data_IF_531024813361
#
_entry.id   IF_531024813361
#
_cell.length_a   1.000
_cell.length_b   1.000
_cell.length_c   1.000
_cell.angle_alpha   90.00
_cell.angle_beta   90.00
_cell.angle_gamma   90.00
#
_symmetry.space_group_name_H-M   'P 1'
#
loop_
_entity.id
_entity.type
_entity.pdbx_description
1 polymer ?
#
# COMPACT_ATOMS: atom_id res chain seq x y z
N UNK A 1 -17.93 1.50 -22.24
CA UNK A 1 -18.13 0.92 -21.37
C UNK A 1 -19.74 0.46 -21.39
N UNK A 2 -19.92 -0.86 -20.59
CA UNK A 2 -21.40 -1.52 -20.01
C UNK A 2 -22.26 -0.54 -19.63
N UNK A 3 -23.30 -0.59 -19.52
CA UNK A 3 -24.10 -0.02 -18.63
C UNK A 3 -24.06 -0.75 -17.40
N UNK A 4 -23.79 0.09 -16.20
CA UNK A 4 -23.91 -0.66 -14.52
C UNK A 4 -24.93 0.48 -13.77
N UNK A 5 -26.34 0.95 -14.08
CA UNK A 5 -26.67 1.29 -13.41
C UNK A 5 -27.72 0.28 -13.02
N UNK A 6 -28.10 0.06 -11.65
CA UNK A 6 -28.90 -0.55 -10.82
C UNK A 6 -27.85 -1.29 -10.11
N UNK A 7 -26.65 -1.70 -10.44
CA UNK A 7 -26.03 -3.12 -10.24
C UNK A 7 -25.83 -3.02 -9.07
N UNK A 8 -25.91 -4.35 -8.17
CA UNK A 8 -25.66 -4.05 -6.77
C UNK A 8 -23.76 -5.01 -6.44
N UNK A 9 -23.22 -4.08 -6.02
CA UNK A 9 -21.98 -4.13 -5.38
C UNK A 9 -22.33 -4.24 -3.99
N UNK A 10 -21.35 -5.73 -3.29
CA UNK A 10 -20.88 -6.03 -2.18
C UNK A 10 -19.66 -5.55 -1.51
N UNK A 11 -19.56 -4.70 -0.99
CA UNK A 11 -18.44 -4.41 -0.33
C UNK A 11 -18.15 -4.92 0.72
N UNK A 12 -16.70 -4.99 0.69
CA UNK A 12 -15.96 -5.59 2.22
C UNK A 12 -14.86 -5.15 2.46
N UNK A 13 -14.89 -4.31 3.34
CA UNK A 13 -13.94 -3.37 4.31
C UNK A 13 -12.84 -2.38 4.31
N UNK A 14 -13.72 -1.74 3.07
CA UNK A 14 -13.41 -0.16 2.52
C UNK A 14 -13.81 0.87 2.93
N UNK A 15 -13.50 0.92 4.32
CA UNK A 15 -13.88 2.05 5.11
C UNK A 15 -12.86 3.69 4.65
N UNK A 16 -11.96 3.30 4.45
CA UNK A 16 -11.07 4.48 4.24
C UNK A 16 -11.26 5.34 3.18
N UNK A 17 -11.85 4.52 2.16
CA UNK A 17 -12.30 5.17 1.16
C UNK A 17 -13.79 5.24 0.52
N UNK A 18 -14.84 5.56 1.54
CA UNK A 18 -15.67 5.88 1.30
C UNK A 18 -16.49 7.05 0.23
N UNK A 19 -15.44 8.25 0.49
CA UNK A 19 -16.23 9.05 -0.24
C UNK A 19 -15.61 8.81 -1.70
N UNK A 20 -14.49 7.97 -2.10
CA UNK A 20 -14.36 7.11 -3.91
C UNK A 20 -15.47 6.90 -3.94
N UNK A 21 -15.74 5.63 -3.27
CA UNK A 21 -16.86 4.33 -3.71
C UNK A 21 -18.37 5.18 -3.78
N UNK A 22 -18.63 5.98 -2.77
CA UNK A 22 -19.87 6.59 -3.02
C UNK A 22 -19.61 7.73 -4.12
N UNK A 23 -18.69 8.06 -4.84
CA UNK A 23 -18.80 9.05 -5.73
C UNK A 23 -18.45 8.15 -7.34
N UNK A 24 -17.76 6.74 -6.93
CA UNK A 24 -18.66 6.31 -8.17
C UNK A 24 -19.82 5.64 -8.34
N UNK A 25 -20.57 5.42 -7.24
CA UNK A 25 -22.12 5.13 -7.06
C UNK A 25 -22.86 6.03 -7.76
N UNK A 26 -22.93 7.30 -7.21
CA UNK A 26 -23.21 8.09 -7.71
C UNK A 26 -23.22 8.64 -9.23
N UNK A 27 -21.97 8.25 -9.36
CA UNK A 27 -21.91 8.69 -11.20
C UNK A 27 -22.35 7.81 -11.88
N UNK A 28 -22.32 6.20 -11.80
CA UNK A 28 -23.09 5.79 -12.53
C UNK A 28 -24.55 4.92 -11.85
N UNK A 29 -24.45 5.27 -11.06
CA UNK A 29 -25.98 4.74 -10.62
C UNK A 29 -25.95 3.33 -9.94
N UNK A 30 -24.97 3.15 -9.59
CA UNK A 30 -24.26 1.47 -8.43
C UNK A 30 -25.08 1.65 -7.32
N UNK A 31 -25.61 0.60 -6.78
CA UNK A 31 -26.39 0.20 -5.56
C UNK A 31 -25.47 -0.58 -4.56
N UNK A 32 -24.95 0.04 -3.33
CA UNK A 32 -24.10 -0.37 -2.62
C UNK A 32 -24.31 -1.29 -1.57
N UNK A 33 -23.73 -2.38 -1.05
CA UNK A 33 -23.71 -2.84 -0.13
C UNK A 33 -22.86 -3.34 0.88
N UNK A 34 -23.17 -3.17 2.32
CA UNK A 34 -21.64 -4.24 2.69
C UNK A 34 -22.01 -4.82 3.75
N UNK A 35 -20.72 -5.91 4.11
CA UNK A 35 -20.65 -7.34 4.55
C UNK A 35 -19.36 -7.05 5.33
N UNK A 36 -19.70 -7.65 6.60
CA UNK A 36 -18.43 -7.22 7.91
C UNK A 36 -19.45 -7.75 9.31
N UNK A 37 -18.08 -8.01 10.28
CA UNK A 37 -18.43 -8.45 11.61
C UNK A 37 -18.77 -7.30 12.36
N UNK A 38 -18.12 -6.09 12.19
CA UNK A 38 -18.24 -4.86 12.44
C UNK A 38 -18.88 -3.62 11.64
N UNK A 39 -19.64 -2.78 12.41
CA UNK A 39 -20.10 -1.87 11.77
C UNK A 39 -18.92 -0.83 11.24
N UNK A 40 -18.94 -0.36 9.76
CA UNK A 40 -18.20 0.68 9.41
C UNK A 40 -18.25 1.67 8.81
N UNK A 41 -17.89 2.71 9.01
CA UNK A 41 -18.48 3.81 8.52
C UNK A 41 -18.83 3.99 6.92
N UNK A 42 -18.85 2.69 6.44
CA UNK A 42 -19.60 2.80 5.26
C UNK A 42 -21.31 2.55 5.52
N UNK A 43 -21.89 2.67 6.73
CA UNK A 43 -23.27 2.21 6.56
C UNK A 43 -24.11 3.72 6.15
N UNK A 44 -23.25 5.25 6.14
CA UNK A 44 -23.95 5.63 5.55
C UNK A 44 -24.35 6.37 4.24
N UNK A 45 -23.52 4.81 3.21
CA UNK A 45 -23.51 5.33 1.61
C UNK A 45 -23.97 3.71 1.24
N UNK A 46 -24.13 2.97 2.13
CA UNK A 46 -24.80 1.80 1.70
C UNK A 46 -26.39 1.52 1.63
N UNK A 47 -26.77 1.22 0.80
CA UNK A 47 -28.66 0.78 1.49
C UNK A 47 -28.98 -0.81 2.27
N UNK A 48 -28.05 -1.10 2.76
CA UNK A 48 -28.07 -2.15 3.60
C UNK A 48 -26.40 -2.88 4.22
N UNK A 49 -26.36 -3.08 5.57
CA UNK A 49 -25.32 -3.44 6.16
C UNK A 49 -26.04 -4.85 6.86
N UNK A 50 -25.08 -5.79 6.11
CA UNK A 50 -25.12 -7.17 7.04
C UNK A 50 -24.06 -7.68 7.58
N UNK A 51 -23.91 -8.24 8.79
CA UNK A 51 -23.34 -8.18 10.04
C UNK A 51 -23.46 -10.12 9.86
N UNK A 52 -22.37 -10.16 9.31
CA UNK A 52 -21.75 -12.05 8.29
C UNK A 52 -20.20 -11.98 8.57
N UNK A 53 -19.63 -13.25 8.75
CA UNK A 53 -18.47 -13.30 8.58
C UNK A 53 -17.97 -13.45 7.37
N UNK A 54 -17.60 -12.44 6.57
CA UNK A 54 -16.72 -12.48 5.34
C UNK A 54 -15.45 -13.85 4.51
N UNK A 55 -14.99 -14.28 6.14
CA UNK A 55 -13.70 -15.47 6.01
C UNK A 55 -14.15 -16.51 5.69
N UNK A 56 -15.40 -16.98 5.65
CA UNK A 56 -16.16 -18.11 5.76
C UNK A 56 -16.63 -18.61 4.57
N UNK A 57 -16.22 -19.21 2.99
CA UNK A 57 -16.84 -19.61 1.98
C UNK A 57 -18.35 -20.38 1.99
N UNK A 58 -18.93 -21.01 3.34
CA UNK A 58 -19.83 -21.88 3.36
C UNK A 58 -20.86 -21.10 3.71
N UNK A 59 -20.49 -19.80 4.61
CA UNK A 59 -21.29 -18.80 4.89
C UNK A 59 -21.43 -17.53 3.59
N UNK A 60 -20.45 -17.20 2.86
CA UNK A 60 -20.48 -15.99 1.96
C UNK A 60 -21.29 -16.38 0.64
N UNK A 61 -20.86 -17.63 0.11
CA UNK A 61 -21.40 -18.69 -1.09
C UNK A 61 -22.70 -18.35 -1.46
N UNK A 62 -23.35 -19.12 -0.24
CA UNK A 62 -24.85 -19.14 -0.50
C UNK A 62 -25.91 -17.52 -0.07
N UNK A 63 -25.07 -17.11 0.53
CA UNK A 63 -25.72 -15.47 0.73
C UNK A 63 -25.39 -14.70 -0.39
N UNK A 64 -23.94 -14.41 -1.04
CA UNK A 64 -24.21 -13.43 -2.29
C UNK A 64 -25.38 -14.11 -3.41
N UNK A 65 -25.08 -15.93 -3.47
CA UNK A 65 -26.35 -16.15 -4.38
C UNK A 65 -27.55 -15.59 -4.75
N UNK A 66 -28.13 -15.72 -3.17
CA UNK A 66 -29.35 -14.95 -2.34
C UNK A 66 -29.73 -14.03 -2.76
N UNK A 67 -29.00 -13.07 -2.34
CA UNK A 67 -28.84 -11.88 -2.48
C UNK A 67 -28.94 -11.57 -3.85
N UNK A 68 -28.22 -12.32 -4.64
CA UNK A 68 -27.78 -11.57 -6.60
C UNK A 68 -27.34 -10.44 -6.45
N UNK A 69 -26.06 -10.25 -6.08
CA UNK A 69 -25.13 -9.33 -6.18
C UNK A 69 -24.60 -9.44 -7.63
N UNK A 70 -24.37 -8.45 -8.13
CA UNK A 70 -23.48 -8.06 -9.59
C UNK A 70 -21.94 -8.49 -9.37
N UNK A 71 -21.75 -7.82 -8.03
CA UNK A 71 -20.18 -8.06 -7.79
C UNK A 71 -19.64 -7.64 -6.61
N UNK A 72 -18.52 -8.08 -6.33
CA UNK A 72 -17.87 -8.23 -4.70
C UNK A 72 -16.57 -7.19 -5.28
N UNK A 73 -16.50 -6.42 -4.14
CA UNK A 73 -15.51 -5.86 -4.38
C UNK A 73 -14.70 -5.35 -2.38
N UNK A 74 -13.21 -6.41 -2.54
CA UNK A 74 -12.75 -6.68 -1.72
C UNK A 74 -11.68 -5.20 -0.93
N UNK A 75 -11.56 -4.24 -1.82
CA UNK A 75 -10.59 -2.85 -1.33
C UNK A 75 -8.93 -3.63 -1.37
N UNK A 76 -8.48 -2.71 -0.27
CA UNK A 76 -6.88 -3.19 -0.17
C UNK A 76 -6.64 -3.64 0.71
N UNK A 77 -7.33 -4.22 1.31
CA UNK A 77 -6.53 -4.87 2.77
C UNK A 77 -6.77 -6.44 2.36
N UNK A 78 -5.25 -7.18 2.47
CA UNK A 78 -4.66 -8.23 2.27
C UNK A 78 -5.16 -9.48 3.22
N UNK A 79 -5.88 -9.15 4.50
CA UNK A 79 -6.35 -9.90 5.11
C UNK A 79 -8.17 -10.13 4.64
N UNK A 80 -8.63 -9.11 4.03
CA UNK A 80 -9.88 -9.20 3.31
C UNK A 80 -9.47 -9.94 1.81
N UNK A 81 -8.74 -9.55 1.06
CA UNK A 81 -8.28 -9.84 -0.38
C UNK A 81 -7.62 -11.61 0.23
N UNK A 82 -6.86 -12.03 0.93
CA UNK A 82 -6.74 -13.58 1.09
C UNK A 82 -7.91 -14.52 1.39
N UNK A 83 -8.75 -13.88 2.01
CA UNK A 83 -9.90 -14.67 2.50
C UNK A 83 -10.89 -14.59 1.63
N UNK A 84 -11.07 -13.72 0.88
CA UNK A 84 -12.07 -13.75 -0.38
C UNK A 84 -11.79 -13.82 -1.17
N UNK A 85 -10.49 -13.60 -2.05
CA UNK A 85 -10.51 -13.83 -3.34
C UNK A 85 -11.10 -15.50 -3.99
N UNK A 86 -10.66 -16.17 -2.94
CA UNK A 86 -11.29 -17.80 -3.20
C UNK A 86 -12.72 -17.75 -3.60
N UNK A 87 -13.57 -17.49 -2.63
CA UNK A 87 -14.51 -18.37 -2.86
C UNK A 87 -15.77 -16.89 -3.61
N UNK A 88 -15.17 -16.03 -4.27
CA UNK A 88 -15.34 -14.72 -4.99
C UNK A 88 -15.13 -16.17 -6.56
N UNK A 89 -14.11 -16.30 -6.75
CA UNK A 89 -13.53 -17.25 -8.00
C UNK A 89 -14.85 -18.12 -7.80
N UNK A 90 -15.30 -19.05 -6.56
CA UNK A 90 -15.96 -20.42 -7.15
C UNK A 90 -17.63 -19.76 -7.11
N UNK A 91 -17.84 -18.39 -7.20
CA UNK A 91 -18.86 -18.18 -7.50
C UNK A 91 -18.90 -17.47 -8.91
N UNK A 92 -17.87 -17.65 -9.59
CA UNK A 92 -17.64 -16.87 -11.34
C UNK A 92 -17.91 -15.81 -11.35
N UNK A 93 -17.94 -15.02 -9.90
CA UNK A 93 -18.05 -13.14 -9.91
C UNK A 93 -16.50 -12.82 -10.80
N UNK A 94 -16.18 -11.64 -10.65
CA UNK A 94 -15.41 -11.15 -11.44
C UNK A 94 -14.56 -10.93 -10.22
N UNK A 95 -13.09 -11.10 -10.12
CA UNK A 95 -12.16 -11.33 -9.23
C UNK A 95 -10.68 -10.67 -9.82
N UNK A 96 -9.88 -9.51 -9.58
CA UNK A 96 -8.53 -9.61 -10.43
C UNK A 96 -7.49 -11.06 -9.75
N UNK A 97 -7.46 -11.39 -8.87
CA UNK A 97 -6.60 -12.26 -8.58
C UNK A 97 -7.53 -13.74 -8.38
N UNK A 98 -7.00 -14.56 -8.39
CA UNK A 98 -7.21 -15.93 -7.55
C UNK A 98 -6.70 -16.33 -6.50
N UNK A 99 -6.77 -17.41 -5.72
CA UNK A 99 -6.30 -18.07 -4.61
C UNK A 99 -4.80 -18.28 -4.48
N UNK A 100 -4.27 -19.26 -5.68
CA UNK A 100 -2.62 -19.48 -5.58
C UNK A 100 -1.79 -18.16 -6.25
N UNK A 101 -2.49 -17.15 -7.49
CA UNK A 101 -1.86 -16.13 -7.71
C UNK A 101 -1.66 -15.52 -6.38
N UNK A 102 -2.40 -14.87 -5.68
CA UNK A 102 -2.61 -14.07 -4.02
C UNK A 102 -1.19 -14.63 -3.47
N UNK A 103 -1.45 -16.36 -2.82
CA UNK A 103 -0.85 -16.98 -2.09
C UNK A 103 0.91 -16.91 -2.82
N UNK A 104 1.16 -17.14 -3.67
CA UNK A 104 2.44 -16.71 -4.49
C UNK A 104 3.52 -15.39 -4.28
N UNK A 105 1.99 -14.26 -4.36
CA UNK A 105 2.99 -12.73 -4.55
C UNK A 105 2.80 -12.39 -3.40
N UNK A 106 2.19 -12.40 -1.87
CA UNK A 106 2.15 -12.47 -0.95
C UNK A 106 3.41 -12.86 -0.09
N UNK A 107 3.54 -14.02 -0.27
CA UNK A 107 5.28 -14.79 0.39
C UNK A 107 6.24 -14.20 -0.41
N UNK A 108 6.68 -13.62 0.85
CA UNK A 108 8.34 -12.61 0.05
C UNK A 108 9.52 -13.84 -0.33
N UNK A 109 9.25 -14.92 0.18
CA UNK A 109 10.39 -15.93 -0.15
C UNK A 109 10.28 -16.63 -1.36
N UNK A 110 8.57 -16.75 -1.52
CA UNK A 110 8.10 -17.48 -2.81
C UNK A 110 8.33 -15.98 -4.35
N UNK A 111 8.07 -15.10 -3.75
CA UNK A 111 8.23 -14.13 -4.76
C UNK A 111 9.67 -13.97 -5.54
N UNK A 112 10.84 -13.76 -4.07
CA UNK A 112 12.17 -13.47 -4.61
C UNK A 112 12.47 -14.77 -5.05
N UNK A 113 12.50 -15.97 -5.37
CA UNK A 113 12.79 -17.20 -5.60
C UNK A 113 11.75 -16.95 -6.81
N UNK A 114 11.09 -16.13 -7.44
CA UNK A 114 10.32 -16.05 -8.96
C UNK A 114 11.50 -14.94 -8.98
N UNK A 115 11.61 -13.99 -8.73
CA UNK A 115 12.35 -12.97 -9.11
C UNK A 115 13.96 -13.20 -10.01
N UNK A 116 14.50 -14.53 -8.63
CA UNK A 116 15.77 -14.83 -9.21
C UNK A 116 15.51 -15.66 -10.75
N UNK A 117 14.74 -16.64 -10.60
CA UNK A 117 14.47 -17.13 -12.33
C UNK A 117 13.88 -16.12 -13.12
N UNK A 118 13.58 -14.93 -13.28
CA UNK A 118 13.52 -14.81 -13.90
C UNK A 118 14.68 -13.16 -13.96
N UNK A 119 15.39 -13.10 -13.57
CA UNK A 119 16.68 -12.65 -13.96
C UNK A 119 16.78 -11.16 -12.96
N UNK A 120 15.99 -11.28 -11.88
CA UNK A 120 15.55 -10.08 -11.28
C UNK A 120 16.41 -9.87 -9.95
N UNK A 121 17.50 -9.16 -9.32
CA UNK A 121 18.40 -9.00 -8.46
C UNK A 121 17.34 -8.67 -7.32
N UNK A 122 17.51 -10.00 -6.11
CA UNK A 122 17.16 -9.59 -5.02
C UNK A 122 18.11 -9.89 -4.00
N UNK A 123 18.21 -8.95 -2.67
CA UNK A 123 18.88 -9.07 -1.70
C UNK A 123 19.06 -10.27 -0.87
N UNK A 124 20.13 -10.84 -0.68
CA UNK A 124 21.26 -12.01 -0.76
C UNK A 124 20.29 -12.63 0.63
N UNK A 125 20.21 -13.64 0.79
CA UNK A 125 19.62 -14.54 1.83
C UNK A 125 20.66 -15.42 2.51
N UNK A 126 20.71 -15.56 3.74
CA UNK A 126 21.37 -16.15 4.95
C UNK A 126 20.21 -17.12 5.37
N UNK A 127 20.72 -18.40 5.05
CA UNK A 127 19.74 -19.73 5.62
C UNK A 127 20.11 -19.78 6.89
N UNK A 128 19.11 -19.95 7.96
CA UNK A 128 19.15 -20.33 9.51
C UNK A 128 18.96 -21.37 10.03
N UNK A 129 20.49 -22.36 10.72
CA UNK A 129 20.00 -23.38 10.97
C UNK A 129 19.58 -22.82 12.50
N UNK A 130 18.28 -23.81 12.72
CA UNK A 130 17.90 -23.39 14.14
C UNK A 130 18.46 -24.12 15.18
N UNK A 131 19.14 -24.77 15.30
CA UNK A 131 20.06 -25.47 15.96
C UNK A 131 21.17 -24.73 16.70
N UNK A 132 21.20 -23.80 16.10
CA UNK A 132 22.57 -22.79 15.95
C UNK A 132 22.45 -21.04 14.87
N UNK A 133 21.83 -20.52 15.71
CA UNK A 133 21.39 -19.38 14.90
C UNK A 133 22.33 -18.69 14.83
N UNK A 134 23.16 -17.88 15.72
CA UNK A 134 23.96 -17.38 16.19
C UNK A 134 24.80 -17.99 15.01
N UNK A 135 25.30 -19.28 14.53
CA UNK A 135 26.35 -19.15 13.66
C UNK A 135 25.63 -19.41 12.08
N UNK A 136 24.79 -19.02 12.40
CA UNK A 136 24.39 -19.43 10.64
C UNK A 136 24.61 -18.24 9.50
N UNK A 137 25.04 -16.88 10.08
CA UNK A 137 25.90 -15.95 9.49
C UNK A 137 26.85 -15.47 9.44
N UNK A 138 28.24 -15.57 8.42
CA UNK A 138 29.43 -14.95 8.87
C UNK A 138 29.61 -13.88 9.04
N UNK A 139 30.46 -13.89 9.76
CA UNK A 139 30.92 -11.83 10.96
C UNK A 139 31.00 -11.02 9.68
N UNK A 140 31.63 -11.22 8.21
CA UNK A 140 31.62 -10.16 7.30
C UNK A 140 30.26 -10.06 6.66
N UNK A 141 29.47 -10.82 6.98
CA UNK A 141 28.29 -10.39 6.19
C UNK A 141 27.18 -9.71 7.18
N UNK A 142 27.85 -9.30 8.06
CA UNK A 142 26.73 -8.49 9.19
C UNK A 142 26.68 -6.73 8.26
N UNK A 143 25.81 -5.76 8.56
CA UNK A 143 24.78 -5.90 8.99
C UNK A 143 24.10 -6.82 8.47
N UNK A 144 22.84 -7.69 8.87
CA UNK A 144 21.73 -8.02 8.60
C UNK A 144 20.65 -8.41 8.71
N UNK A 145 19.31 -8.57 8.18
CA UNK A 145 18.16 -8.38 8.94
C UNK A 145 17.40 -9.56 8.73
N UNK A 146 16.52 -9.63 9.96
CA UNK A 146 15.92 -10.73 10.41
C UNK A 146 14.37 -10.37 9.82
N UNK A 147 13.02 -10.93 10.11
CA UNK A 147 11.98 -10.22 9.16
C UNK A 147 10.74 -11.81 9.18
N UNK A 148 9.53 -11.41 9.40
CA UNK A 148 8.75 -12.88 8.62
C UNK A 148 8.50 -12.89 7.32
N UNK A 149 8.23 -13.64 6.66
CA UNK A 149 8.13 -13.92 5.49
C UNK A 149 6.47 -13.52 5.12
N UNK A 150 5.98 -13.80 6.13
CA UNK A 150 3.98 -13.24 5.88
C UNK A 150 4.03 -12.36 6.83
N UNK A 151 4.50 -11.49 7.24
CA UNK A 151 4.24 -10.23 7.82
C UNK A 151 4.26 -9.30 6.99
N UNK A 152 3.46 -7.80 7.40
CA UNK A 152 3.21 -6.24 7.03
C UNK A 152 3.90 -5.43 7.91
N UNK A 153 3.53 -4.21 7.50
CA UNK A 153 4.09 -3.04 7.90
C UNK A 153 5.10 -3.13 8.89
N UNK A 154 5.80 -3.60 8.35
CA UNK A 154 7.70 -3.74 9.35
C UNK A 154 7.67 -4.28 10.67
N UNK A 155 6.27 -4.92 11.13
CA UNK A 155 6.04 -6.12 12.01
C UNK A 155 7.55 -7.27 12.33
N UNK A 156 7.80 -7.02 13.40
CA UNK A 156 8.76 -8.09 13.34
C UNK A 156 10.26 -7.47 13.09
N UNK A 157 10.69 -6.74 12.28
CA UNK A 157 11.96 -6.13 11.55
C UNK A 157 12.81 -6.40 12.32
N UNK A 158 14.06 -6.77 12.41
CA UNK A 158 15.21 -6.28 13.20
C UNK A 158 16.52 -6.27 12.66
N UNK A 159 16.94 -5.39 12.28
CA UNK A 159 18.56 -5.20 11.56
C UNK A 159 19.70 -5.80 13.15
N UNK A 160 20.43 -6.34 12.58
CA UNK A 160 21.13 -7.44 13.41
C UNK A 160 22.72 -7.31 13.01
N UNK A 161 23.78 -6.60 14.04
CA UNK A 161 24.64 -6.26 13.53
C UNK A 161 25.73 -7.11 14.24
N UNK A 162 25.52 -8.69 14.85
CA UNK A 162 26.52 -9.20 15.44
C UNK A 162 25.21 -10.70 15.69
N UNK A 163 25.92 -11.62 16.30
CA UNK A 163 25.40 -12.83 16.29
C UNK A 163 24.59 -13.10 17.32
N UNK A 164 24.83 -12.35 18.58
CA UNK A 164 23.78 -12.27 19.63
C UNK A 164 22.47 -11.09 19.34
N UNK A 165 22.35 -10.29 18.67
CA UNK A 165 21.29 -9.60 17.79
C UNK A 165 20.87 -10.66 16.74
N UNK A 166 20.73 -11.65 16.24
CA UNK A 166 20.47 -12.40 14.91
C UNK A 166 19.29 -13.32 15.85
N UNK A 167 20.11 -13.43 17.16
CA UNK A 167 19.20 -14.83 17.79
C UNK A 167 17.91 -14.08 18.41
N UNK A 168 18.53 -13.05 19.20
CA UNK A 168 17.37 -11.80 19.31
C UNK A 168 16.14 -11.51 18.15
N UNK A 169 17.02 -10.82 17.14
CA UNK A 169 15.98 -10.67 15.89
C UNK A 169 14.89 -11.66 15.03
N UNK A 170 15.83 -13.23 15.14
CA UNK A 170 15.50 -14.49 14.81
C UNK A 170 13.98 -14.50 15.84
N UNK A 171 14.03 -14.83 17.08
CA UNK A 171 12.95 -14.77 17.84
C UNK A 171 11.87 -13.79 18.14
N UNK A 172 12.42 -12.31 17.56
CA UNK A 172 11.06 -11.70 17.46
C UNK A 172 10.58 -11.75 16.32
N UNK A 173 10.94 -12.05 15.24
CA UNK A 173 10.49 -12.35 13.66
C UNK A 173 9.68 -13.66 13.83
N UNK A 174 9.85 -14.73 14.41
CA UNK A 174 8.89 -15.86 14.53
C UNK A 174 8.18 -15.64 14.99
N UNK A 175 8.35 -14.90 16.26
CA UNK A 175 6.95 -14.49 17.09
C UNK A 175 5.76 -13.38 16.30
N UNK A 176 6.35 -12.63 15.25
CA UNK A 176 4.94 -12.35 15.03
C UNK A 176 4.69 -12.49 13.00
N UNK A 177 5.29 -13.96 13.11
CA UNK A 177 4.85 -14.68 12.12
C UNK A 177 3.90 -15.69 12.22
N UNK A 178 2.57 -15.50 11.38
CA UNK A 178 1.65 -16.37 11.82
C UNK A 178 2.43 -17.92 11.62
N UNK A 179 2.87 -18.10 10.55
CA UNK A 179 3.58 -19.61 10.37
C UNK A 179 5.02 -19.96 11.36
N UNK A 180 5.18 -18.59 11.97
CA UNK A 180 7.14 -19.08 12.72
C UNK A 180 8.21 -18.85 11.46
N UNK A 181 7.59 -18.67 10.00
CA UNK A 181 8.88 -18.60 9.17
C UNK A 181 9.84 -17.24 9.08
N UNK A 182 10.55 -17.16 9.53
CA UNK A 182 11.44 -16.41 9.21
C UNK A 182 11.94 -15.83 7.79
N UNK A 183 12.80 -14.77 7.52
CA UNK A 183 13.86 -14.80 6.41
C UNK A 183 14.81 -14.25 6.90
N UNK A 184 15.99 -14.44 6.68
CA UNK A 184 17.63 -13.56 7.09
C UNK A 184 17.92 -13.15 5.93
N UNK A 185 18.56 -11.86 6.11
CA UNK A 185 18.77 -11.33 4.36
C UNK A 185 19.91 -10.27 5.23
N UNK A 186 20.92 -9.79 3.67
CA UNK A 186 22.26 -8.73 4.12
C UNK A 186 21.27 -7.55 4.19
N UNK A 187 21.75 -6.65 4.90
CA UNK A 187 20.79 -5.25 5.13
C UNK A 187 21.39 -4.40 4.17
N UNK A 188 20.23 -3.80 3.07
CA UNK A 188 20.39 -2.54 2.46
C UNK A 188 19.54 -1.77 2.97
N UNK A 189 20.19 -0.52 2.81
CA UNK A 189 19.27 0.88 3.32
C UNK A 189 18.21 1.01 2.45
N UNK A 190 17.29 1.03 3.37
CA UNK A 190 15.55 1.18 3.14
C UNK A 190 15.29 2.76 1.66
N UNK A 191 16.30 2.75 1.21
CA UNK A 191 16.30 4.30 -0.19
C UNK A 191 15.56 2.88 -1.15
N UNK A 192 15.18 3.24 -1.69
CA UNK A 192 14.50 2.86 -2.60
C UNK A 192 13.30 3.36 -3.71
N UNK A 193 12.81 2.41 -4.67
CA UNK A 193 11.27 3.14 -5.60
C UNK A 193 10.49 1.97 -5.45
N UNK A 194 9.27 2.42 -5.31
CA UNK A 194 8.24 2.00 -5.55
C UNK A 194 7.35 1.83 -6.97
N UNK A 195 7.38 0.63 -7.47
CA UNK A 195 6.95 0.73 -8.91
C UNK A 195 5.60 0.72 -8.90
N UNK A 196 4.88 0.93 -10.19
CA UNK A 196 3.31 0.44 -9.76
C UNK A 196 3.00 -0.04 -11.19
N UNK A 197 1.83 -1.13 -11.21
CA UNK A 197 1.38 -1.23 -12.37
C UNK A 197 -0.05 -1.59 -12.47
N UNK A 198 -0.61 -1.47 -13.66
CA UNK A 198 -2.06 -1.90 -13.62
C UNK A 198 -2.00 -2.77 -14.79
N UNK A 199 -2.81 -3.80 -14.70
CA UNK A 199 -3.50 -4.56 -15.71
C UNK A 199 -4.25 -5.09 -16.28
N UNK A 200 -4.61 -5.28 -17.77
CA UNK A 200 -5.63 -5.02 -18.32
C UNK A 200 -5.94 -6.35 -19.35
N UNK A 201 -6.61 -7.27 -19.53
CA UNK A 201 -6.76 -8.09 -20.37
C UNK A 201 -5.44 -8.55 -20.51
N UNK A 202 -4.94 -9.27 -19.24
CA UNK A 202 -3.37 -9.83 -19.46
C UNK A 202 -2.36 -8.83 -19.80
N UNK A 203 -2.52 -7.53 -20.18
CA UNK A 203 -1.22 -6.49 -20.58
C UNK A 203 -1.11 -5.74 -19.11
N UNK A 204 0.23 -5.86 -19.07
CA UNK A 204 0.80 -5.40 -17.77
C UNK A 204 1.21 -3.77 -18.67
N UNK A 205 0.43 -2.78 -18.23
CA UNK A 205 0.83 -1.30 -18.23
C UNK A 205 1.68 -0.63 -16.92
N UNK A 206 2.73 -0.01 -17.13
CA UNK A 206 3.68 0.84 -16.44
C UNK A 206 2.59 2.06 -16.26
N UNK A 207 2.26 2.33 -14.76
CA UNK A 207 2.05 3.52 -14.49
C UNK A 207 2.42 4.64 -13.78
N UNK A 208 3.57 4.18 -12.37
CA UNK A 208 3.68 5.31 -12.22
C UNK A 208 5.48 4.50 -11.19
N UNK A 209 6.29 4.92 -10.79
CA UNK A 209 7.57 5.07 -9.97
C UNK A 209 7.40 6.24 -9.13
N UNK A 210 7.84 5.68 -7.59
CA UNK A 210 7.89 6.83 -6.65
C UNK A 210 9.02 6.21 -6.00
N UNK A 211 10.57 7.49 -5.42
CA UNK A 211 11.26 7.28 -4.58
C UNK A 211 10.72 7.32 -3.58
N UNK A 212 11.00 6.36 -2.55
CA UNK A 212 11.07 6.41 -1.47
C UNK A 212 12.08 6.76 -0.45
N UNK A 213 11.68 7.86 0.49
CA UNK A 213 12.48 8.32 2.08
C UNK A 213 12.37 7.60 2.54
N UNK A 214 12.97 6.63 3.71
CA UNK A 214 12.66 6.17 4.53
C UNK A 214 13.22 7.08 5.61
N UNK A 215 12.49 7.17 6.86
CA UNK A 215 12.56 7.80 8.54
C UNK A 215 13.03 6.79 9.14
N UNK A 216 14.43 7.13 10.35
CA UNK A 216 14.83 6.02 11.21
C UNK A 216 13.84 6.17 12.45
N UNK A 217 13.84 4.98 12.96
CA UNK A 217 12.82 5.05 14.29
C UNK A 217 14.27 4.25 15.10
N UNK A 218 15.20 4.60 15.88
CA UNK A 218 16.11 4.23 16.59
C UNK A 218 15.55 3.43 18.24
N UNK A 219 14.39 3.74 18.36
CA UNK A 219 14.39 2.76 19.60
C UNK A 219 13.58 1.58 19.43
N UNK A 220 13.13 0.83 17.77
CA UNK A 220 12.29 0.25 17.32
C UNK A 220 14.04 -0.27 16.36
N UNK A 221 14.33 0.22 15.68
CA UNK A 221 15.38 -0.29 14.97
C UNK A 221 14.98 -0.60 13.56
N UNK A 222 13.69 0.38 13.26
CA UNK A 222 12.85 0.35 12.29
C UNK A 222 13.16 1.28 11.17
N UNK A 223 12.99 1.52 9.64
CA UNK A 223 12.60 1.79 8.98
C UNK A 223 11.03 1.95 8.35
N UNK A 224 10.64 3.28 8.24
CA UNK A 224 9.05 3.40 7.56
C UNK A 224 9.11 5.12 6.59
N UNK A 225 8.60 4.31 5.69
CA UNK A 225 8.68 5.93 4.92
C UNK A 225 8.12 7.08 5.24
N UNK A 226 8.74 7.58 5.16
CA UNK A 226 8.68 9.29 5.50
C UNK A 226 8.15 10.38 4.66
N UNK A 227 8.68 10.06 3.17
CA UNK A 227 8.02 10.66 1.77
C UNK A 227 8.29 9.80 0.81
N UNK A 228 7.36 10.15 -0.28
CA UNK A 228 7.36 9.91 -1.83
C UNK A 228 7.11 10.65 -2.59
N UNK A 229 8.48 10.68 -3.49
CA UNK A 229 8.23 11.58 -4.96
C UNK A 229 8.35 10.70 -6.37
N UNK A 230 7.41 11.60 -6.53
CA UNK A 230 7.31 10.64 -8.57
C UNK A 230 7.19 12.07 -9.03
N UNK A 231 7.94 11.44 -10.86
CA UNK A 231 7.97 10.21 -11.11
C UNK A 231 9.57 9.87 -10.12
N UNK A 232 10.17 8.55 -9.82
CA UNK A 232 11.27 8.23 -9.70
C UNK A 232 12.07 8.84 -10.44
N UNK A 233 13.49 9.21 -9.90
CA UNK A 233 14.64 9.89 -10.88
C UNK A 233 15.31 8.51 -11.50
N UNK A 234 15.09 7.27 -10.58
CA UNK A 234 15.91 6.02 -11.50
C UNK A 234 14.69 5.29 -12.57
N UNK A 235 13.59 6.11 -12.65
CA UNK A 235 12.58 5.39 -13.64
C UNK A 235 12.93 4.64 -15.12
N UNK A 236 13.67 6.02 -16.04
CA UNK A 236 14.20 5.20 -17.07
C UNK A 236 15.18 3.90 -17.05
N UNK A 237 16.13 4.32 -16.00
CA UNK A 237 17.02 3.07 -15.92
C UNK A 237 16.06 1.85 -15.14
N UNK A 238 15.45 1.65 -14.88
CA UNK A 238 14.50 0.80 -13.81
C UNK A 238 13.45 -0.03 -14.66
N UNK A 239 13.21 0.82 -15.77
CA UNK A 239 12.23 0.45 -16.81
C UNK A 239 12.94 -0.04 -17.81
N UNK A 240 14.35 -0.06 -18.28
CA UNK A 240 14.98 -0.37 -19.38
C UNK A 240 15.77 -1.77 -18.99
N UNK A 241 16.20 -1.79 -17.76
CA UNK A 241 16.69 -3.36 -17.19
C UNK A 241 15.47 -4.39 -16.63
N UNK A 242 14.47 -3.90 -16.35
CA UNK A 242 13.40 -5.00 -16.11
C UNK A 242 12.09 -4.97 -16.49
N UNK A 243 11.56 -4.24 -17.12
CA UNK A 243 9.97 -3.95 -17.37
C UNK A 243 9.68 -5.24 -18.28
N UNK A 244 10.56 -5.64 -18.90
CA UNK A 244 10.40 -6.74 -20.02
C UNK A 244 10.71 -8.11 -19.09
N UNK A 245 11.51 -8.38 -17.97
CA UNK A 245 11.36 -9.56 -17.22
C UNK A 245 10.28 -9.54 -16.46
N UNK A 246 9.65 -8.55 -15.62
CA UNK A 246 8.70 -8.25 -14.72
C UNK A 246 7.32 -9.18 -15.92
N UNK A 247 7.71 -8.30 -16.91
CA UNK A 247 6.14 -8.36 -17.97
C UNK A 247 6.17 -10.52 -18.23
N UNK A 248 7.89 -10.60 -17.96
CA UNK A 248 7.40 -12.35 -18.25
C UNK A 248 7.36 -12.97 -16.95
N UNK A 249 7.67 -12.59 -15.73
CA UNK A 249 7.29 -12.99 -14.56
C UNK A 249 5.40 -13.25 -14.25
N UNK A 250 4.79 -11.55 -14.73
CA UNK A 250 3.39 -11.79 -14.22
C UNK A 250 3.00 -12.48 -15.17
N UNK A 251 3.55 -12.96 -16.67
CA UNK A 251 2.28 -13.36 -17.32
C UNK A 251 2.29 -14.88 -16.99
N UNK A 252 3.57 -15.16 -16.52
CA UNK A 252 4.02 -16.67 -16.24
C UNK A 252 2.86 -17.00 -15.18
N UNK A 253 2.88 -15.97 -13.68
CA UNK A 253 1.87 -16.07 -12.72
C UNK A 253 0.74 -16.17 -13.24
N UNK A 254 0.21 -15.71 -14.47
CA UNK A 254 -1.37 -15.63 -15.18
C UNK A 254 -1.72 -14.43 -14.93
N UNK A 255 -0.84 -13.22 -14.25
CA UNK A 255 -1.79 -11.61 -13.46
C UNK A 255 -2.10 -11.17 -15.20
N UNK A 256 -3.81 -10.75 -14.72
CA UNK A 256 -4.55 -10.39 -15.96
C UNK A 256 -4.86 -9.53 -15.23
N UNK A 257 -5.63 -9.20 -14.16
CA UNK A 257 -6.12 -7.84 -14.08
C UNK A 257 -5.82 -7.14 -12.78
N UNK A 258 -6.19 -6.36 -12.27
CA UNK A 258 -5.88 -5.40 -11.11
C UNK A 258 -4.54 -4.32 -11.17
N UNK A 259 -4.42 -4.11 -9.81
CA UNK A 259 -2.94 -3.72 -9.49
C UNK A 259 -2.32 -3.92 -8.91
N UNK A 260 -1.00 -4.09 -8.99
CA UNK A 260 0.65 -4.50 -8.50
C UNK A 260 1.35 -3.23 -8.57
N UNK A 261 1.69 -2.78 -7.18
CA UNK A 261 3.07 -2.50 -6.51
C UNK A 261 4.40 -3.32 -6.00
N UNK A 262 5.20 -3.12 -6.47
CA UNK A 262 6.51 -3.63 -6.29
C UNK A 262 7.55 -2.50 -5.17
N UNK A 263 7.70 -3.03 -4.20
CA UNK A 263 8.68 -2.23 -3.63
C UNK A 263 10.29 -2.51 -3.91
N UNK A 264 11.42 -1.68 -4.47
CA UNK A 264 12.39 -1.96 -4.57
C UNK A 264 13.67 -1.26 -4.15
N UNK A 265 14.43 -1.94 -3.70
CA UNK A 265 15.69 -1.33 -2.81
C UNK A 265 16.61 -0.85 -3.89
N UNK A 266 17.40 0.48 -3.55
CA UNK A 266 18.84 1.01 -4.26
C UNK A 266 19.94 0.59 -3.22
N UNK A 267 21.09 0.13 -3.55
CA UNK A 267 22.02 0.38 -3.53
C UNK A 267 22.57 0.86 -4.32
N UNK A 268 23.76 2.16 -4.24
CA UNK A 268 24.15 2.86 -5.98
C UNK A 268 23.67 2.79 -6.80
N UNK A 269 24.38 2.36 -7.75
CA UNK A 269 23.50 2.10 -9.18
C UNK A 269 23.13 0.27 -9.16
N UNK A 270 22.66 0.02 -7.91
CA UNK A 270 22.06 -1.54 -7.75
C UNK A 270 20.32 -1.78 -7.48
N UNK A 271 19.77 -2.65 -8.25
CA UNK A 271 18.10 -2.27 -7.33
C UNK A 271 17.84 -3.81 -7.11
N UNK A 272 17.71 -3.85 -5.61
CA UNK A 272 16.87 -5.31 -5.39
C UNK A 272 15.65 -5.54 -5.19
N UNK A 273 14.53 -6.34 -5.65
CA UNK A 273 13.34 -6.49 -5.49
C UNK A 273 13.00 -6.86 -4.13
N UNK A 274 12.28 -6.54 -3.22
CA UNK A 274 12.18 -6.52 -1.96
C UNK A 274 10.30 -7.67 -1.44
N UNK A 275 9.61 -6.64 -2.11
CA UNK A 275 8.23 -7.11 -1.78
C UNK A 275 7.16 -6.94 -3.40
N UNK A 276 6.21 -7.77 -3.40
CA UNK A 276 5.46 -7.37 -3.86
C UNK A 276 3.52 -7.42 -3.40
N UNK A 277 2.63 -6.04 -3.90
CA UNK A 277 1.35 -6.26 -3.75
C UNK A 277 0.55 -6.46 -4.49
N UNK A 278 -0.30 -7.35 -5.11
CA UNK A 278 -1.04 -7.05 -5.76
C UNK A 278 -2.23 -6.31 -4.72
N UNK A 279 -2.63 -5.29 -4.94
CA UNK A 279 -3.36 -4.16 -4.24
C UNK A 279 -3.34 -2.96 -4.21
N UNK A 280 -3.90 -1.61 -4.26
CA UNK A 280 -3.50 -0.32 -3.87
C UNK A 280 -2.46 -0.81 -2.68
N UNK A 281 -1.32 0.40 -2.78
CA UNK A 281 -0.53 0.57 -1.73
C UNK A 281 -1.37 1.77 -0.92
N UNK A 282 -0.28 1.36 0.83
CA UNK A 282 -1.37 2.27 1.83
C UNK A 282 -1.08 3.74 1.67
N UNK A 283 0.13 4.48 0.80
CA UNK A 283 0.14 5.43 0.24
C UNK A 283 -0.71 6.03 -0.40
N UNK A 284 -2.05 5.71 -0.83
CA UNK A 284 -2.86 6.22 -1.59
C UNK A 284 -2.72 6.55 -3.07
N UNK A 285 -1.32 5.79 -3.62
CA UNK A 285 -0.76 6.59 -4.89
C UNK A 285 -1.69 6.35 -6.00
N UNK A 286 -2.95 5.68 -6.10
CA UNK A 286 -3.78 5.85 -7.05
C UNK A 286 -4.23 6.73 -7.23
N UNK A 287 -4.00 8.24 -6.02
CA UNK A 287 -4.15 9.50 -6.72
C UNK A 287 -3.07 10.17 -7.86
N UNK A 288 -1.64 10.17 -7.07
CA UNK A 288 -0.63 10.16 -7.71
C UNK A 288 -0.51 9.38 -9.38
N UNK A 289 -0.94 8.32 -9.59
CA UNK A 289 -1.38 7.58 -10.63
C UNK A 289 -2.41 8.19 -11.54
N UNK A 290 -3.68 8.51 -11.12
CA UNK A 290 -4.92 9.27 -12.10
C UNK A 290 -4.01 10.89 -12.40
N UNK A 291 -3.29 11.23 -11.62
CA UNK A 291 -3.07 12.56 -11.73
C UNK A 291 -1.84 12.46 -12.71
N UNK A 292 -0.60 11.67 -12.63
CA UNK A 292 0.70 11.34 -13.17
C UNK A 292 0.26 10.95 -14.86
N UNK A 293 -0.54 9.85 -14.88
CA UNK A 293 -1.15 8.87 -15.83
C UNK A 293 -2.02 8.73 -16.37
N UNK A 294 -2.92 9.19 -15.68
CA UNK A 294 -4.13 10.13 -16.07
C UNK A 294 -5.50 8.70 -15.93
N UNK A 295 -4.78 7.59 -15.02
CA UNK A 295 -5.14 6.17 -15.22
C UNK A 295 -6.26 5.97 -14.04
N UNK A 296 -7.13 6.31 -13.74
CA UNK A 296 -8.09 5.98 -12.83
C UNK A 296 -8.06 4.19 -12.58
N UNK A 297 -7.51 3.86 -11.59
CA UNK A 297 -6.72 2.69 -11.21
C UNK A 297 -8.25 2.24 -10.06
N UNK A 298 -8.92 3.45 -9.61
CA UNK A 298 -9.82 2.74 -8.57
C UNK A 298 -11.17 2.29 -9.29
N UNK A 299 -11.70 3.43 -10.06
CA UNK A 299 -12.78 3.21 -10.64
C UNK A 299 -12.79 1.41 -11.92
N UNK A 300 -11.85 1.97 -12.67
CA UNK A 300 -11.41 0.51 -13.51
C UNK A 300 -11.61 -0.46 -12.48
N UNK A 301 -11.60 -1.01 -11.10
CA UNK A 301 -11.25 -2.02 -10.68
C UNK A 301 -12.81 -2.37 -10.07
N UNK A 302 -13.70 -1.13 -9.90
CA UNK A 302 -15.25 -1.12 -9.17
C UNK A 302 -15.56 -1.40 -10.60
N UNK A 303 -15.59 -1.45 -11.77
CA UNK A 303 -16.45 -1.19 -12.96
C UNK A 303 -15.65 -2.75 -13.17
N UNK A 304 -14.64 -3.11 -13.39
CA UNK A 304 -14.23 -4.65 -13.60
C UNK A 304 -14.95 -5.88 -12.57
N UNK A 305 -14.81 -5.41 -11.47
CA UNK A 305 -15.78 -6.46 -10.18
C UNK A 305 -17.32 -6.37 -10.71
N UNK A 306 -17.50 -5.26 -11.47
CA UNK A 306 -19.52 -5.62 -11.69
C UNK A 306 -19.71 -5.79 -12.94
N UNK A 307 -18.74 -5.52 -14.58
CA UNK A 307 -18.62 -5.88 -15.53
C UNK A 307 -17.72 -7.42 -15.95
N UNK A 308 -17.06 -7.74 -15.44
CA UNK A 308 -15.43 -8.35 -15.73
C UNK A 308 -15.22 -7.87 -17.37
N UNK A 309 -15.48 -6.89 -17.63
CA UNK A 309 -14.88 -6.01 -18.60
C UNK A 309 -13.53 -4.95 -18.30
N UNK A 310 -12.35 -5.19 -18.72
CA UNK A 310 -11.46 -4.83 -18.01
C UNK A 310 -11.24 -3.55 -18.88
N UNK A 311 -11.12 -1.97 -18.05
CA UNK A 311 -10.74 -1.07 -18.72
C UNK A 311 -10.09 0.00 -17.69
N UNK A 312 -8.72 0.87 -18.60
CA UNK A 312 -8.16 1.58 -18.21
C UNK A 312 -8.63 3.13 -18.31
N UNK A 313 -8.99 3.25 -19.48
CA UNK A 313 -9.80 4.58 -19.73
C UNK A 313 -10.75 4.57 -19.78
N UNK A 314 -11.29 6.25 -19.64
CA UNK A 314 -12.57 6.73 -19.94
C UNK A 314 -13.12 6.60 -18.93
N UNK A 315 -12.39 6.70 -17.91
CA UNK A 315 -13.20 7.22 -15.94
C UNK A 315 -12.56 8.62 -15.83
N UNK A 316 -13.27 9.36 -14.89
CA UNK A 316 -13.28 10.75 -15.17
C UNK A 316 -12.28 10.44 -14.04
N UNK A 317 -11.80 11.62 -13.66
CA UNK A 317 -10.50 12.15 -12.96
C UNK A 317 -10.75 11.72 -11.42
N UNK A 318 -10.37 11.36 -10.22
CA UNK A 318 -10.20 11.44 -8.58
C UNK A 318 -10.05 12.89 -8.50
N UNK A 319 -9.59 13.31 -8.88
CA UNK A 319 -9.63 15.23 -8.52
C UNK A 319 -9.93 15.78 -9.59
N UNK A 320 -11.24 15.51 -9.79
CA UNK A 320 -12.18 16.50 -11.49
C UNK A 320 -11.51 18.42 -10.93
N UNK A 321 -11.72 18.49 -9.87
CA UNK A 321 -11.84 20.12 -9.22
C UNK A 321 -10.44 21.06 -8.89
N UNK A 322 -9.07 19.94 -8.99
CA UNK A 322 -7.75 20.34 -9.31
C UNK A 322 -7.51 20.61 -10.19
N UNK A 323 -6.97 21.64 -10.48
CA UNK A 323 -6.51 22.54 -11.78
C UNK A 323 -4.89 21.29 -11.49
N UNK A 324 -4.93 20.86 -12.76
CA UNK A 324 -3.29 20.42 -13.10
C UNK A 324 -2.49 21.21 -13.08
N UNK A 325 -1.26 21.35 -11.81
CA UNK A 325 0.04 21.58 -11.94
C UNK A 325 1.21 21.26 -11.98
N UNK A 326 2.14 21.38 -12.32
CA UNK A 326 3.63 20.88 -11.84
C UNK A 326 3.70 19.68 -12.41
N UNK A 327 5.00 19.08 -12.37
CA UNK A 327 5.11 17.79 -13.36
C UNK A 327 5.73 16.64 -12.02
N UNK A 328 6.01 16.98 -11.27
CA UNK A 328 6.33 16.20 -10.24
C UNK A 328 5.00 15.97 -9.20
N UNK A 329 5.28 14.85 -8.26
CA UNK A 329 4.06 14.53 -7.20
C UNK A 329 4.73 14.22 -5.78
N UNK A 330 4.28 14.32 -4.82
CA UNK A 330 4.83 14.01 -3.41
C UNK A 330 3.25 13.67 -2.32
N UNK A 331 4.14 12.59 -2.01
CA UNK A 331 3.42 12.11 -0.86
C UNK A 331 4.24 12.28 0.25
N UNK A 332 3.21 13.04 1.77
CA UNK A 332 4.08 13.47 2.84
C UNK A 332 3.47 12.69 3.90
N UNK A 333 3.49 11.29 4.53
CA UNK A 333 3.21 10.74 5.27
C UNK A 333 3.23 11.78 6.59
N UNK A 334 2.28 12.09 7.63
CA UNK A 334 2.46 12.55 9.10
C UNK A 334 2.11 11.29 9.98
N UNK A 335 3.86 11.13 10.60
CA UNK A 335 4.10 10.31 11.68
C UNK A 335 3.74 10.93 12.94
N UNK A 336 3.07 10.04 13.97
CA UNK A 336 2.40 10.74 15.23
C UNK A 336 2.52 9.56 16.15
N UNK A 337 3.23 10.34 17.33
CA UNK A 337 3.45 8.95 18.63
C UNK A 337 2.14 8.42 18.98
N UNK A 338 2.79 7.67 20.05
CA UNK A 338 1.02 6.90 20.41
C UNK A 338 0.53 8.12 21.37
N UNK A 339 -0.89 7.88 21.19
CA UNK A 339 -2.05 9.15 21.95
C UNK A 339 -3.20 8.60 21.29
N UNK A 340 -4.27 9.65 21.81
CA UNK A 340 -5.87 9.50 21.31
C UNK A 340 -5.49 11.06 20.59
N UNK A 341 -6.40 10.88 19.88
CA UNK A 341 -6.08 12.07 18.46
C UNK A 341 -7.73 12.82 19.14
N UNK A 342 -7.51 14.47 19.58
CA UNK A 342 -8.63 15.28 20.08
C UNK A 342 -8.73 16.21 19.22
N UNK A 343 -8.00 16.61 18.56
CA UNK A 343 -8.04 17.77 18.01
C UNK A 343 -6.81 17.60 16.52
N UNK A 344 -7.23 18.53 15.57
CA UNK A 344 -6.12 18.51 14.26
C UNK A 344 -6.34 20.32 13.94
N UNK A 345 -5.26 20.78 14.09
CA UNK A 345 -4.74 21.95 13.69
C UNK A 345 -3.78 22.70 12.42
N UNK A 346 -4.03 23.45 11.97
CA UNK A 346 -3.46 24.42 10.74
C UNK A 346 -3.80 23.45 9.43
N UNK A 347 -4.52 22.25 9.35
CA UNK A 347 -4.86 22.44 8.22
C UNK A 347 -5.36 23.37 7.17
N UNK A 348 -6.44 24.28 7.67
CA UNK A 348 -6.73 25.42 6.69
C UNK A 348 -5.89 26.17 6.11
N UNK A 349 -4.80 26.59 7.07
CA UNK A 349 -3.90 27.51 6.79
C UNK A 349 -3.03 27.18 5.57
N UNK A 350 -2.72 25.37 5.84
CA UNK A 350 -1.79 24.73 4.54
C UNK A 350 -2.78 24.78 3.32
N UNK A 351 -3.99 24.36 3.59
CA UNK A 351 -4.85 24.58 2.31
C UNK A 351 -5.06 25.83 1.58
N UNK A 352 -4.99 26.99 2.44
CA UNK A 352 -4.97 28.16 1.97
C UNK A 352 -3.70 28.23 1.18
N UNK A 353 -2.95 28.49 1.39
CA UNK A 353 -1.30 28.58 1.52
C UNK A 353 -1.04 28.42 -0.05
N UNK A 354 -1.13 26.82 0.28
CA UNK A 354 -0.70 26.03 -1.03
C UNK A 354 -1.85 25.37 -1.56
N UNK A 355 -3.38 26.17 -2.15
CA UNK A 355 -4.36 25.99 -2.80
C UNK A 355 -4.27 25.22 -4.12
N UNK A 356 -3.27 25.50 -4.45
CA UNK A 356 -2.19 25.56 -6.19
C UNK A 356 -1.47 23.93 -6.04
N UNK A 357 -1.06 23.54 -5.01
CA UNK A 357 -0.07 22.41 -5.01
C UNK A 357 -1.03 21.46 -4.16
N UNK A 358 -1.40 21.57 -3.25
CA UNK A 358 -2.35 20.81 -2.29
C UNK A 358 -3.38 19.75 -2.85
N UNK A 359 -3.04 18.44 -2.91
CA UNK A 359 -4.36 17.78 -4.27
C UNK A 359 -4.97 17.38 -3.27
N UNK A 360 -4.52 16.47 -2.18
CA UNK A 360 -5.79 15.77 -1.24
C UNK A 360 -4.82 15.51 -0.10
N UNK A 361 -5.94 15.69 1.10
CA UNK A 361 -5.06 14.96 2.30
C UNK A 361 -5.95 13.48 2.71
N UNK A 362 -5.29 12.77 2.74
CA UNK A 362 -5.90 11.28 2.56
C UNK A 362 -5.50 10.48 4.43
N UNK A 363 -6.63 10.55 4.88
CA UNK A 363 -7.06 10.52 6.63
C UNK A 363 -6.18 8.18 6.40
N UNK A 364 -5.64 8.58 7.51
CA UNK A 364 -5.56 6.89 7.90
C UNK A 364 -6.44 6.61 9.40
N UNK A 365 -6.42 7.83 10.41
CA UNK A 365 -6.70 8.12 11.09
C UNK A 365 -7.71 8.90 11.77
N UNK A 366 -8.72 9.56 12.78
CA UNK A 366 -9.19 10.45 12.93
C UNK A 366 -9.35 10.95 14.27
N UNK A 367 -10.19 12.04 14.27
CA UNK A 367 -10.57 12.65 15.96
C UNK A 367 -11.57 11.25 16.79
N UNK A 368 -10.81 10.74 17.43
CA UNK A 368 -11.19 9.90 18.86
C UNK A 368 -10.30 8.49 18.56
N UNK A 369 -9.88 8.21 17.36
CA UNK A 369 -8.72 7.57 16.90
C UNK A 369 -7.42 7.14 18.01
N UNK A 370 -7.52 5.81 18.21
CA UNK A 370 -5.99 5.63 19.18
C UNK A 370 -4.49 5.36 18.04
N UNK A 371 -3.59 6.04 18.31
CA UNK A 371 -2.20 5.06 17.75
C UNK A 371 -1.67 4.51 18.64
N UNK A 372 -1.12 3.34 18.47
CA UNK A 372 -0.44 2.66 19.41
C UNK A 372 0.41 1.78 18.85
N UNK A 373 0.90 2.16 18.09
CA UNK A 373 2.17 1.68 16.80
C UNK A 373 3.22 2.87 17.27
N UNK A 374 4.28 2.20 16.79
CA UNK A 374 5.92 3.37 16.83
C UNK A 374 6.54 2.65 15.94
N UNK A 375 7.47 3.27 15.15
CA UNK A 375 8.34 2.72 14.50
C UNK A 375 7.31 1.79 12.92
N UNK A 376 6.36 2.04 12.88
CA UNK A 376 5.33 1.35 11.57
C UNK A 376 4.75 2.36 11.17
N UNK A 377 4.49 1.71 9.97
CA UNK A 377 3.18 2.73 9.10
C UNK A 377 1.63 3.15 9.75
N UNK A 378 1.79 2.15 10.69
CA UNK A 378 0.12 1.94 11.55
C UNK A 378 0.06 3.34 12.21
N UNK A 379 1.46 3.89 12.78
CA UNK A 379 1.53 5.45 13.32
C UNK A 379 1.46 6.51 12.49
N UNK A 380 0.67 6.37 11.25
CA UNK A 380 0.81 7.62 10.63
C UNK A 380 -0.63 8.13 10.41
N UNK A 381 -1.21 9.23 10.58
CA UNK A 381 -2.62 9.77 10.87
C UNK A 381 -3.22 10.12 9.64
N UNK A 382 -2.09 11.21 8.27
CA UNK A 382 -2.94 11.35 7.37
C UNK A 382 -1.58 10.94 6.76
N UNK A 383 -1.98 11.28 5.21
CA UNK A 383 -0.79 11.63 4.28
C UNK A 383 -1.28 12.99 2.92
N UNK A 384 -0.20 13.90 2.75
CA UNK A 384 -0.62 15.32 2.48
C UNK A 384 0.21 14.50 0.88
N UNK A 385 -1.04 15.30 -0.24
CA UNK A 385 -0.39 14.39 -1.70
C UNK A 385 -0.25 16.53 -2.01
N UNK A 386 0.65 16.39 -2.92
CA UNK A 386 1.17 17.62 -3.33
C UNK A 386 1.69 17.12 -5.11
N UNK A 387 1.61 18.57 -5.76
CA UNK A 387 2.28 18.85 -7.25
C UNK A 387 3.32 19.72 -6.67
N UNK A 388 4.37 19.95 -7.32
CA UNK A 388 5.40 20.92 -7.52
C UNK A 388 6.54 20.94 -8.72
N UNK A 389 6.90 21.89 -8.87
CA UNK A 389 7.78 21.99 -10.02
C UNK A 389 9.41 22.14 -9.58
N UNK A 390 9.86 22.41 -8.62
CA UNK A 390 10.96 22.81 -7.88
C UNK A 390 11.30 22.00 -6.37
N UNK A 391 12.37 21.58 -6.24
CA UNK A 391 13.20 21.50 -5.10
C UNK A 391 12.57 22.39 -4.02
N UNK A 392 12.87 23.47 -4.10
CA UNK A 392 12.57 24.77 -3.14
C UNK A 392 11.26 24.99 -3.01
N UNK A 393 10.09 24.24 -3.83
CA UNK A 393 9.12 24.47 -3.89
C UNK A 393 8.76 23.22 -2.55
N UNK A 394 9.53 22.16 -3.41
CA UNK A 394 8.82 21.30 -2.02
C UNK A 394 9.29 21.03 -0.67
N UNK A 395 10.30 21.80 -0.60
CA UNK A 395 11.05 22.35 0.42
C UNK A 395 10.16 23.42 1.47
N UNK A 396 9.65 24.36 0.66
CA UNK A 396 8.83 25.21 1.48
C UNK A 396 7.68 24.54 1.99
N UNK A 397 6.77 23.42 0.84
CA UNK A 397 5.87 22.61 1.23
C UNK A 397 6.18 21.68 2.29
N UNK A 398 7.16 21.15 2.94
CA UNK A 398 7.48 20.25 3.31
C UNK A 398 7.73 21.14 5.31
N UNK A 399 8.39 22.19 4.72
CA UNK A 399 9.21 22.83 6.01
C UNK A 399 7.65 23.71 6.46
N UNK A 400 6.51 24.04 5.52
CA UNK A 400 5.65 24.65 6.38
C UNK A 400 4.49 23.70 7.19
N UNK A 401 4.24 22.51 6.26
CA UNK A 401 3.29 21.70 7.23
C UNK A 401 4.14 20.98 8.48
N UNK A 402 5.61 20.87 8.81
CA UNK A 402 6.45 20.85 9.89
C UNK A 402 6.42 21.57 11.24
N UNK A 403 6.24 23.18 10.46
CA UNK A 403 5.73 24.35 11.33
C UNK A 403 4.65 24.41 11.65
N UNK A 404 3.32 24.23 10.79
CA UNK A 404 2.46 24.57 11.25
C UNK A 404 0.89 23.69 11.53
N UNK A 405 1.33 21.87 10.83
CA UNK A 405 0.11 21.21 11.35
C UNK A 405 0.68 20.62 12.91
N UNK A 406 -0.33 20.68 13.25
CA UNK A 406 -0.76 19.75 14.66
C UNK A 406 -1.47 18.85 14.75
N UNK A 407 -1.20 17.80 15.02
CA UNK A 407 -1.97 16.47 15.96
C UNK A 407 -2.53 16.40 17.27
N UNK A 408 -2.91 17.18 18.09
CA UNK A 408 -3.21 17.11 19.65
C UNK A 408 -3.98 16.50 20.04
N UNK A 409 -3.27 15.59 21.62
CA UNK A 409 -4.16 14.65 22.41
C UNK A 409 -4.90 15.29 23.35
N UNK A 410 -5.37 14.47 24.49
CA UNK A 410 -6.46 15.21 25.39
C UNK A 410 -5.28 16.08 26.32
N UNK A 411 -4.20 15.63 26.78
CA UNK A 411 -3.36 16.89 27.64
C UNK A 411 -2.75 17.64 26.79
N UNK A 412 -3.32 18.26 25.37
CA UNK A 412 -2.99 19.12 24.31
C UNK A 412 -0.96 19.20 24.03
N UNK A 413 -0.74 18.12 23.95
CA UNK A 413 0.34 17.90 23.31
C UNK A 413 0.24 17.45 22.13
N UNK A 414 1.09 18.06 21.07
CA UNK A 414 1.28 17.36 19.62
C UNK A 414 2.35 16.47 19.88
N UNK A 415 1.06 15.66 19.17
CA UNK A 415 1.71 13.99 18.57
C UNK A 415 2.53 13.74 17.65
N UNK A 416 2.72 14.83 16.61
CA UNK A 416 3.23 14.88 15.34
C UNK A 416 4.80 14.86 15.47
N UNK A 417 5.28 14.06 14.85
CA UNK A 417 6.86 13.61 14.73
C UNK A 417 7.10 13.84 13.50
N UNK A 418 8.22 15.33 13.11
CA UNK A 418 8.58 15.64 11.88
C UNK A 418 10.11 14.55 12.11
N UNK A 419 10.22 13.76 11.32
CA UNK A 419 11.27 12.95 11.16
C UNK A 419 12.06 13.46 9.61
N UNK A 420 11.49 13.58 8.85
CA UNK A 420 11.51 13.75 7.72
C UNK A 420 12.89 15.70 7.53
N UNK A 421 13.99 15.16 7.37
CA UNK A 421 14.78 16.02 7.60
C UNK A 421 14.62 17.00 6.02
N UNK A 422 14.54 18.28 6.18
CA UNK A 422 14.02 18.76 5.04
C UNK A 422 15.26 19.65 3.99
N UNK A 423 16.31 19.53 5.56
CA UNK A 423 18.03 20.04 4.00
C UNK A 423 18.44 18.54 3.10
N UNK A 424 17.69 17.48 3.60
CA UNK A 424 18.35 16.68 2.54
C UNK A 424 17.28 16.22 2.07
N UNK A 425 16.70 16.79 1.26
CA UNK A 425 15.42 16.14 0.08
C UNK A 425 15.86 17.27 -0.73
#
# INVERSE_FOLDING_TARGET
>A
MKDIRGKKLLLLGSSVWKDLIKSFADFYGVRLFFAGLYPAPLDEIVEEYYRIDTTNPDVMIPFVKEHGFDGVYMGGSEFIVSHACGWINLLGLPCYCDKEQWDILQDKSKFKDLCIEFGLPVVPKYPINLNNVAGSVPLSAYPVITKPTDGSGSNGFSVCHNAEELERGYDIASKCSPTGSVICERFVNNHGLVVFFSFSNGLMHFVLSEDKTPVKYEKQGSYVAGLFTCPSESEARFRELYEERLRALFSFIGIREGTIWIEVFKDGDDFFFNEVGYRYGGSFSFYSVDYLSGINQFYADLYYVLTGDSQLNGFPSLIPHFIRRGKRYCIYPIHCSPGIIIQEEGLERIREKYKENLVIVCYQKRIGDRITDSGSFGQVVCLFHFVYDTQDELTDIIGSIQKNYRVLNDCGKNLVENKVNIELI
#
